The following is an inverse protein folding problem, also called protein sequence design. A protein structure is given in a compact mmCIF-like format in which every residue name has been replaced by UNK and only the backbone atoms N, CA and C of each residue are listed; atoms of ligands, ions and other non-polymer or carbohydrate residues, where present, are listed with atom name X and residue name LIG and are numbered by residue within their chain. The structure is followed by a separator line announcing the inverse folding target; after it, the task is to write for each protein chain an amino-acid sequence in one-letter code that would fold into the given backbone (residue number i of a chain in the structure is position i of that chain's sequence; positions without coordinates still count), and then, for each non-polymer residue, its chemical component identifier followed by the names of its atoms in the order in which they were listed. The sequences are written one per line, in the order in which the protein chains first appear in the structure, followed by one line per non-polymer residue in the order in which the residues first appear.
data_IF_717279344997
#
_entry.id   IF_717279344997
#
_cell.length_a   1.000
_cell.length_b   1.000
_cell.length_c   1.000
_cell.angle_alpha   90.00
_cell.angle_beta   90.00
_cell.angle_gamma   90.00
#
_symmetry.space_group_name_H-M   'P 1'
#
loop_
_entity.id
_entity.type
_entity.pdbx_description
1 polymer ?
#
# COMPACT_ATOMS: atom_id res chain seq x y z
N UNK A 1 75.27 47.30 38.97
CA UNK A 1 75.39 46.36 38.09
C UNK A 1 75.38 45.17 38.13
N UNK A 2 74.49 44.31 39.15
CA UNK A 2 74.75 43.01 39.46
C UNK A 2 74.00 42.14 38.59
N UNK A 3 74.37 40.93 37.96
CA UNK A 3 73.59 39.85 37.33
C UNK A 3 73.70 38.81 37.89
N UNK A 4 71.92 38.72 37.83
CA UNK A 4 71.55 37.50 38.24
C UNK A 4 71.38 36.18 37.80
N UNK A 5 72.30 35.46 37.71
CA UNK A 5 72.21 34.26 36.45
C UNK A 5 71.60 33.47 37.49
N UNK A 6 70.20 32.99 36.93
CA UNK A 6 69.27 32.05 37.57
C UNK A 6 69.41 30.55 37.75
N UNK A 7 70.17 29.93 39.02
CA UNK A 7 70.58 28.77 38.87
C UNK A 7 69.84 27.72 38.49
N UNK A 8 70.20 26.56 37.95
CA UNK A 8 70.02 25.69 36.96
C UNK A 8 68.49 25.04 37.50
N UNK A 9 69.26 25.20 39.15
CA UNK A 9 68.08 23.86 39.83
C UNK A 9 66.71 24.92 39.44
N UNK A 10 65.90 26.03 39.62
CA UNK A 10 64.92 27.10 38.95
C UNK A 10 64.43 25.89 38.10
N UNK A 11 65.24 25.94 36.43
CA UNK A 11 64.37 25.63 35.52
C UNK A 11 64.24 24.28 35.61
N UNK A 12 64.30 23.27 36.32
CA UNK A 12 64.27 21.75 36.59
C UNK A 12 63.18 21.52 37.32
N UNK A 13 62.51 22.68 38.13
CA UNK A 13 61.42 22.88 38.78
C UNK A 13 59.98 23.02 37.72
N UNK A 14 60.31 24.17 36.76
CA UNK A 14 59.52 24.36 35.67
C UNK A 14 59.49 23.23 34.75
N UNK A 15 60.18 22.13 34.08
CA UNK A 15 60.00 21.21 33.76
C UNK A 15 58.89 19.86 34.21
N UNK A 16 58.96 20.00 35.61
CA UNK A 16 57.63 19.17 36.11
C UNK A 16 56.24 19.09 36.07
N UNK A 17 55.75 20.54 35.54
CA UNK A 17 54.75 20.90 35.33
C UNK A 17 54.18 20.85 33.99
N UNK A 18 54.61 19.67 33.31
CA UNK A 18 53.73 19.30 32.27
C UNK A 18 52.43 18.20 32.89
N UNK A 19 51.71 19.58 32.82
CA UNK A 19 50.24 18.98 32.66
C UNK A 19 49.80 17.72 31.80
N UNK A 20 49.80 16.63 32.10
CA UNK A 20 48.98 15.84 31.28
C UNK A 20 47.72 16.28 30.49
N UNK A 21 47.77 16.66 29.32
CA UNK A 21 46.35 16.96 29.26
C UNK A 21 45.38 15.93 29.89
N UNK A 22 44.45 16.72 30.59
CA UNK A 22 43.21 16.27 30.86
C UNK A 22 42.67 14.93 29.75
N UNK A 23 42.61 13.95 29.31
CA UNK A 23 41.90 12.94 28.42
C UNK A 23 41.06 13.67 27.60
N UNK A 24 41.21 13.99 26.62
CA UNK A 24 40.71 15.23 25.74
C UNK A 24 39.42 14.82 26.08
N UNK A 25 38.81 15.89 26.89
CA UNK A 25 37.06 16.25 26.84
C UNK A 25 36.48 15.78 26.04
N UNK A 26 36.02 14.65 25.50
CA UNK A 26 35.74 14.28 24.23
C UNK A 26 34.46 15.01 23.64
N UNK A 27 34.41 16.51 23.90
CA UNK A 27 33.50 17.31 23.54
C UNK A 27 34.02 18.50 22.48
N UNK A 28 33.53 18.99 21.72
CA UNK A 28 31.98 18.85 21.49
C UNK A 28 32.24 17.52 20.34
N UNK A 29 31.69 17.14 20.45
CA UNK A 29 30.97 16.31 19.34
C UNK A 29 30.46 16.97 18.60
N UNK A 30 30.70 17.91 17.63
CA UNK A 30 30.67 19.22 16.79
C UNK A 30 29.48 19.49 16.47
N UNK A 31 28.32 20.16 16.97
CA UNK A 31 27.24 19.85 16.49
C UNK A 31 26.69 19.95 15.14
N UNK A 32 27.75 20.25 14.14
CA UNK A 32 27.39 19.27 12.76
C UNK A 32 26.99 18.05 12.83
N UNK A 33 27.12 16.83 14.00
CA UNK A 33 26.85 15.78 13.97
C UNK A 33 25.21 15.55 14.23
N UNK A 34 24.77 16.39 14.87
CA UNK A 34 23.38 16.95 15.48
C UNK A 34 22.80 17.06 14.41
N UNK A 35 23.24 17.86 13.43
CA UNK A 35 22.62 18.50 12.41
C UNK A 35 22.98 17.61 11.00
N UNK A 36 23.75 16.42 11.06
CA UNK A 36 23.85 15.85 10.23
C UNK A 36 23.02 13.92 10.61
N UNK A 37 22.55 13.71 11.78
CA UNK A 37 21.87 12.94 12.51
C UNK A 37 20.35 13.16 12.65
N UNK A 38 20.09 14.88 12.35
CA UNK A 38 18.78 15.30 12.60
C UNK A 38 18.32 15.53 11.00
N UNK A 39 19.41 15.46 9.46
CA UNK A 39 18.91 16.12 8.44
C UNK A 39 18.69 14.15 7.71
N UNK A 40 19.58 13.21 8.17
CA UNK A 40 19.22 11.61 7.81
C UNK A 40 17.84 11.21 8.41
N UNK A 41 17.31 11.51 10.15
CA UNK A 41 16.26 11.58 10.65
C UNK A 41 15.09 12.46 9.94
N UNK A 42 15.08 13.37 9.15
CA UNK A 42 14.41 14.24 8.37
C UNK A 42 14.28 13.76 7.39
N UNK A 43 15.42 12.94 5.93
CA UNK A 43 15.00 12.03 5.11
C UNK A 43 14.48 10.97 5.55
N UNK A 44 14.77 10.34 6.57
CA UNK A 44 14.35 8.71 6.52
C UNK A 44 12.63 9.10 6.71
N UNK A 45 12.50 9.71 7.71
CA UNK A 45 10.91 10.57 7.93
C UNK A 45 10.38 11.07 6.60
N UNK A 46 10.86 12.20 5.75
CA UNK A 46 10.13 12.82 4.70
C UNK A 46 10.08 11.27 3.53
N UNK A 47 10.86 10.23 3.39
CA UNK A 47 11.03 9.25 2.96
C UNK A 47 9.48 8.26 3.17
N UNK A 48 9.86 7.96 4.42
CA UNK A 48 8.30 7.30 5.11
C UNK A 48 7.56 7.91 5.48
N UNK A 49 7.02 9.46 5.45
CA UNK A 49 5.95 10.19 4.60
C UNK A 49 5.43 10.16 3.47
N UNK A 50 6.11 10.26 2.97
CA UNK A 50 6.35 9.74 0.98
C UNK A 50 5.36 8.31 0.58
N UNK A 51 6.60 7.48 1.24
CA UNK A 51 5.85 6.10 1.44
C UNK A 51 4.68 5.78 1.42
N UNK A 52 4.44 6.53 2.80
CA UNK A 52 3.41 6.39 3.75
C UNK A 52 2.06 7.25 3.04
N UNK A 53 2.13 8.12 2.53
CA UNK A 53 1.54 9.15 1.61
C UNK A 53 0.72 8.44 0.34
N UNK A 54 2.04 7.36 -0.37
CA UNK A 54 1.23 6.59 -1.06
C UNK A 54 0.59 5.40 -0.74
N UNK A 55 0.54 5.19 0.69
CA UNK A 55 -0.53 4.26 0.77
C UNK A 55 -1.50 5.21 2.16
N UNK A 56 -2.29 6.65 1.37
CA UNK A 56 -3.51 7.37 1.26
C UNK A 56 -4.27 6.19 0.32
N UNK A 57 -5.62 5.50 0.81
CA UNK A 57 -6.34 5.34 0.49
C UNK A 57 -7.26 5.42 -0.50
N UNK A 58 -6.65 4.97 -1.99
CA UNK A 58 -7.24 5.83 -3.21
C UNK A 58 -8.55 6.17 -3.37
N UNK A 59 -8.74 7.75 -3.88
CA UNK A 59 -9.69 8.16 -4.16
C UNK A 59 -10.92 7.66 -4.90
N UNK A 60 -9.87 6.68 -5.63
CA UNK A 60 -10.73 5.27 -6.55
C UNK A 60 -11.91 4.91 -5.62
N UNK A 61 -11.23 3.99 -4.40
CA UNK A 61 -11.54 3.60 -3.53
C UNK A 61 -13.46 3.99 -2.82
N UNK A 62 -12.99 5.28 -2.20
CA UNK A 62 -14.35 6.38 -1.99
C UNK A 62 -14.95 6.35 -2.90
N UNK A 63 -14.36 6.53 -4.29
CA UNK A 63 -15.65 6.71 -5.20
C UNK A 63 -16.46 5.06 -5.40
N UNK A 64 -15.66 3.91 -5.11
CA UNK A 64 -15.91 2.89 -5.85
C UNK A 64 -17.31 2.44 -4.64
N UNK A 65 -17.14 2.43 -3.57
CA UNK A 65 -17.78 2.72 -2.39
C UNK A 65 -19.28 3.42 -2.41
N UNK A 66 -19.23 4.96 -2.81
CA UNK A 66 -19.60 5.36 -3.26
C UNK A 66 -21.09 5.14 -4.10
N UNK A 67 -20.03 4.37 -5.21
CA UNK A 67 -20.76 3.89 -6.29
C UNK A 67 -21.75 2.67 -5.45
N UNK A 68 -21.17 1.66 -5.10
CA UNK A 68 -21.97 0.39 -4.33
C UNK A 68 -22.86 1.39 -3.15
N UNK A 69 -22.73 2.14 -2.61
CA UNK A 69 -23.85 2.18 -1.43
C UNK A 69 -25.02 3.11 -2.63
N UNK A 70 -24.92 3.91 -3.42
CA UNK A 70 -26.03 4.08 -4.65
C UNK A 70 -26.76 3.21 -5.14
N UNK A 71 -26.11 1.71 -5.39
CA UNK A 71 -26.48 0.87 -5.68
C UNK A 71 -27.13 -0.09 -4.40
N UNK A 72 -27.06 0.34 -3.32
CA UNK A 72 -27.86 -0.38 -2.01
C UNK A 72 -29.03 -0.45 -1.84
N UNK A 73 -28.91 1.55 -2.23
CA UNK A 73 -30.23 1.54 -2.31
C UNK A 73 -31.26 1.56 -3.19
N UNK A 74 -30.78 1.10 -4.37
CA UNK A 74 -31.50 1.09 -5.56
C UNK A 74 -31.96 -0.72 -5.76
N UNK A 75 -33.35 -0.38 -6.27
CA UNK A 75 -33.97 -1.88 -6.47
C UNK A 75 -32.93 -2.85 -7.00
N UNK A 76 -33.42 -4.22 -6.94
CA UNK A 76 -32.94 -5.56 -7.55
C UNK A 76 -33.80 -5.53 -9.05
N UNK A 77 -33.20 -4.46 -9.79
CA UNK A 77 -32.97 -4.60 -11.18
C UNK A 77 -32.03 -4.50 -11.92
N UNK A 78 -32.12 -5.28 -13.52
CA UNK A 78 -31.30 -5.34 -14.29
C UNK A 78 -29.98 -4.49 -14.53
N UNK A 79 -30.65 -3.02 -14.61
CA UNK A 79 -29.85 -1.98 -15.34
C UNK A 79 -28.45 -1.94 -13.72
N UNK A 80 -28.99 -1.57 -12.73
CA UNK A 80 -28.09 -2.29 -11.52
C UNK A 80 -27.60 -3.05 -11.25
N UNK A 81 -27.67 -4.33 -11.38
CA UNK A 81 -26.99 -5.59 -12.01
C UNK A 81 -25.75 -5.39 -13.29
N UNK A 82 -26.22 -4.55 -14.24
CA UNK A 82 -25.03 -4.85 -15.26
C UNK A 82 -24.35 -3.75 -14.67
N UNK A 83 -24.76 -2.63 -13.41
CA UNK A 83 -23.55 -1.40 -13.55
C UNK A 83 -22.81 -2.08 -12.65
N UNK A 84 -23.50 -2.64 -11.54
CA UNK A 84 -22.71 -3.10 -10.56
C UNK A 84 -21.23 -4.53 -10.85
N UNK A 85 -21.54 -4.90 -11.91
CA UNK A 85 -20.54 -5.75 -12.37
C UNK A 85 -19.39 -4.65 -13.47
N UNK A 86 -20.34 -4.10 -13.75
CA UNK A 86 -19.38 -2.69 -14.60
C UNK A 86 -18.43 -2.33 -13.92
N UNK A 87 -18.93 -1.89 -12.85
CA UNK A 87 -18.03 -1.19 -11.67
C UNK A 87 -16.78 -1.76 -10.94
N UNK A 88 -17.56 -3.32 -10.68
CA UNK A 88 -16.00 -4.15 -10.80
C UNK A 88 -15.50 -4.28 -12.20
N UNK A 89 -15.57 -4.52 -13.23
CA UNK A 89 -14.32 -4.28 -14.27
C UNK A 89 -13.74 -3.28 -14.04
N UNK A 90 -13.94 -2.25 -14.38
CA UNK A 90 -13.50 -0.95 -14.47
C UNK A 90 -12.53 -0.97 -13.22
N UNK A 91 -13.07 -1.30 -12.20
CA UNK A 91 -12.01 -1.20 -10.92
C UNK A 91 -11.15 -2.09 -10.85
N UNK A 92 -10.92 -3.53 -11.30
CA UNK A 92 -10.42 -4.40 -11.87
C UNK A 92 -9.45 -3.71 -13.12
N UNK A 93 -9.66 -3.06 -14.03
CA UNK A 93 -9.28 -2.45 -15.12
C UNK A 93 -8.23 -1.18 -14.73
N UNK A 94 -8.10 -0.61 -13.53
CA UNK A 94 -7.66 0.16 -13.51
C UNK A 94 -6.22 0.13 -12.21
N UNK A 95 -6.82 -1.27 -11.87
CA UNK A 95 -5.93 -1.76 -11.16
C UNK A 95 -4.80 -2.95 -11.89
N UNK A 96 -5.23 -3.27 -12.93
CA UNK A 96 -4.29 -4.43 -13.15
C UNK A 96 -4.12 -4.25 -15.04
N UNK A 97 -3.54 -4.53 -15.73
CA UNK A 97 -2.94 -4.41 -16.70
C UNK A 97 -4.35 -4.77 -17.84
N UNK A 98 -4.46 -3.98 -18.69
CA UNK A 98 -6.01 -4.19 -19.51
C UNK A 98 -5.76 -5.23 -20.16
N UNK A 99 -4.83 -6.12 -20.67
CA UNK A 99 -4.16 -7.07 -21.59
C UNK A 99 -4.78 -8.44 -20.99
N UNK A 100 -4.41 -8.36 -19.77
CA UNK A 100 -4.99 -9.34 -18.62
C UNK A 100 -6.51 -9.56 -18.67
N UNK A 101 -6.98 -8.25 -18.21
CA UNK A 101 -8.28 -8.05 -17.95
C UNK A 101 -9.77 -8.16 -18.57
N UNK A 102 -9.02 -7.56 -20.22
CA UNK A 102 -10.08 -7.03 -21.25
C UNK A 102 -10.07 -8.50 -21.59
N UNK A 103 -9.33 -9.68 -22.08
CA UNK A 103 -9.54 -10.83 -22.49
C UNK A 103 -10.10 -11.85 -21.63
N UNK A 104 -10.39 -11.78 -20.25
CA UNK A 104 -10.79 -12.85 -19.27
C UNK A 104 -12.25 -12.40 -19.52
N UNK A 105 -13.66 -14.02 -18.60
CA UNK A 105 -14.57 -13.43 -18.26
C UNK A 105 -14.56 -12.54 -16.78
N UNK A 106 -15.89 -12.15 -16.29
CA UNK A 106 -15.74 -11.66 -15.19
C UNK A 106 -15.72 -12.47 -14.22
N UNK A 107 -16.49 -14.09 -14.19
CA UNK A 107 -16.44 -14.97 -13.58
C UNK A 107 -14.84 -15.34 -12.88
N UNK A 108 -14.04 -15.38 -14.21
CA UNK A 108 -12.29 -15.87 -13.83
C UNK A 108 -12.19 -14.68 -12.93
N UNK A 109 -11.93 -13.86 -13.23
CA UNK A 109 -11.32 -12.60 -12.91
C UNK A 109 -12.28 -12.26 -11.46
N UNK A 110 -13.16 -12.63 -10.71
CA UNK A 110 -14.16 -12.67 -9.46
C UNK A 110 -13.69 -13.70 -8.68
N UNK A 111 -13.17 -15.14 -9.60
CA UNK A 111 -12.85 -16.45 -8.81
C UNK A 111 -11.07 -15.88 -8.51
N UNK A 112 -10.77 -15.60 -9.88
CA UNK A 112 -8.98 -15.57 -8.87
C UNK A 112 -8.85 -14.23 -7.79
N UNK A 113 -9.37 -13.30 -7.80
CA UNK A 113 -9.17 -12.90 -7.18
C UNK A 113 -9.92 -12.80 -5.60
N UNK A 114 -10.59 -13.82 -5.75
CA UNK A 114 -11.34 -14.44 -4.43
C UNK A 114 -10.24 -15.20 -3.62
N UNK A 115 -9.81 -16.21 -4.63
CA UNK A 115 -8.73 -17.23 -4.60
C UNK A 115 -7.65 -16.50 -4.03
N UNK A 116 -6.96 -15.39 -4.72
CA UNK A 116 -6.32 -15.00 -4.14
C UNK A 116 -5.78 -14.15 -2.72
N UNK A 117 -6.89 -13.46 -2.02
CA UNK A 117 -7.79 -12.91 -1.40
C UNK A 117 -8.03 -13.68 0.12
N UNK A 118 -8.51 -15.00 -0.03
CA UNK A 118 -9.11 -15.78 0.34
C UNK A 118 -10.43 -15.79 0.92
N UNK A 119 -11.26 -15.04 0.12
CA UNK A 119 -12.80 -14.51 0.30
C UNK A 119 -13.61 -15.97 -0.36
N UNK A 120 -14.77 -15.68 0.19
CA UNK A 120 -15.47 -16.68 0.00
C UNK A 120 -16.89 -16.32 -0.35
N UNK A 121 -16.77 -16.54 -1.46
CA UNK A 121 -18.61 -16.00 -2.61
C UNK A 121 -19.40 -17.05 -2.51
N UNK A 122 -20.22 -16.33 -2.77
CA UNK A 122 -21.70 -17.10 -2.03
C UNK A 122 -21.99 -17.46 -3.38
N UNK A 123 -22.50 -18.61 -3.65
CA UNK A 123 -22.77 -19.54 -4.92
C UNK A 123 -24.03 -18.65 -6.02
N UNK A 124 -25.06 -17.83 -5.02
CA UNK A 124 -25.73 -17.08 -5.66
C UNK A 124 -24.90 -16.23 -6.65
N UNK A 125 -24.58 -15.42 -5.81
CA UNK A 125 -23.32 -14.21 -6.91
C UNK A 125 -22.56 -15.16 -8.04
N UNK A 126 -22.08 -16.32 -7.77
CA UNK A 126 -21.41 -16.83 -9.01
C UNK A 126 -22.33 -17.16 -9.68
N UNK A 127 -23.31 -17.88 -9.52
CA UNK A 127 -24.62 -17.78 -10.58
C UNK A 127 -25.12 -16.43 -11.39
N UNK A 128 -24.60 -15.50 -10.75
CA UNK A 128 -24.92 -14.49 -11.17
C UNK A 128 -24.52 -13.80 -12.07
N UNK A 129 -23.20 -13.32 -11.28
CA UNK A 129 -21.82 -13.44 -12.26
C UNK A 129 -21.93 -14.22 -13.68
N UNK A 130 -21.93 -15.34 -13.57
CA UNK A 130 -21.46 -16.10 -14.91
C UNK A 130 -22.92 -15.94 -15.63
N UNK A 131 -24.20 -15.84 -15.23
CA UNK A 131 -25.55 -15.69 -16.54
C UNK A 131 -25.76 -14.50 -17.00
N UNK A 132 -25.11 -13.59 -16.09
CA UNK A 132 -25.31 -11.83 -16.06
C UNK A 132 -24.97 -11.46 -17.82
N UNK A 133 -23.65 -11.83 -18.04
CA UNK A 133 -23.71 -11.92 -19.27
C UNK A 133 -24.11 -12.46 -20.52
N UNK A 134 -25.05 -13.94 -19.75
CA UNK A 134 -25.66 -14.41 -21.49
C UNK A 134 -27.34 -14.87 -21.29
N UNK A 135 -27.84 -14.06 -20.06
CA UNK A 135 -28.86 -14.22 -19.83
C UNK A 135 -29.78 -12.42 -19.46
N UNK A 136 -30.59 -12.03 -20.80
CA UNK A 136 -30.47 -10.47 -20.77
C UNK A 136 -31.95 -10.48 -19.88
N UNK A 137 -32.45 -11.52 -19.33
CA UNK A 137 -33.89 -11.27 -18.53
C UNK A 137 -33.94 -12.73 -17.26
N UNK A 138 -32.72 -12.54 -16.35
CA UNK A 138 -32.67 -12.54 -15.01
C UNK A 138 -33.61 -11.84 -14.14
N UNK A 139 -34.76 -12.26 -13.67
CA UNK A 139 -35.52 -12.05 -12.61
C UNK A 139 -34.28 -11.99 -11.26
N UNK A 140 -34.21 -11.00 -10.49
CA UNK A 140 -33.20 -11.20 -9.23
C UNK A 140 -34.14 -10.85 -7.86
N UNK A 141 -33.75 -11.94 -7.60
CA UNK A 141 -34.33 -11.38 -5.94
C UNK A 141 -33.62 -10.72 -4.86
N UNK A 142 -34.36 -10.25 -4.26
CA UNK A 142 -33.61 -8.69 -3.46
C UNK A 142 -32.71 -9.84 -2.42
N UNK A 143 -32.59 -10.79 -2.08
CA UNK A 143 -31.59 -11.29 -1.04
C UNK A 143 -30.35 -11.89 -2.18
N UNK A 144 -30.56 -12.17 -2.91
CA UNK A 144 -29.70 -12.79 -4.38
C UNK A 144 -28.91 -11.03 -4.62
N UNK A 145 -29.63 -10.05 -4.35
CA UNK A 145 -29.38 -8.50 -5.03
C UNK A 145 -28.03 -8.27 -3.42
N UNK A 146 -28.78 -8.43 -2.92
CA UNK A 146 -28.09 -8.13 -1.30
C UNK A 146 -26.58 -8.69 -1.59
N UNK A 147 -26.48 -10.43 -1.18
CA UNK A 147 -25.49 -11.34 -1.30
C UNK A 147 -24.36 -10.61 -2.24
N UNK A 148 -25.22 -10.04 -3.26
CA UNK A 148 -24.08 -10.13 -4.56
C UNK A 148 -23.36 -8.77 -4.26
N UNK A 149 -23.94 -7.64 -3.66
CA UNK A 149 -23.69 -6.10 -3.54
C UNK A 149 -22.70 -6.65 -2.02
N UNK A 150 -22.83 -7.10 -1.31
CA UNK A 150 -22.09 -7.34 -0.01
C UNK A 150 -20.49 -8.23 -0.94
N UNK A 151 -20.65 -9.26 -1.44
CA UNK A 151 -19.61 -10.05 -2.20
C UNK A 151 -18.37 -9.17 -2.94
N UNK A 152 -19.28 -7.96 -3.46
CA UNK A 152 -18.86 -7.13 -4.85
C UNK A 152 -17.97 -6.13 -3.72
N UNK A 153 -18.48 -5.51 -2.26
CA UNK A 153 -18.14 -4.76 -1.74
C UNK A 153 -16.94 -5.79 -0.83
N UNK A 154 -16.81 -6.65 -0.38
CA UNK A 154 -15.55 -7.68 0.08
C UNK A 154 -14.52 -7.59 -1.34
N UNK A 155 -14.85 -7.65 -2.23
CA UNK A 155 -13.99 -8.17 -3.27
C UNK A 155 -13.08 -6.46 -3.99
N UNK A 156 -13.86 -5.34 -4.10
CA UNK A 156 -13.33 -4.14 -3.81
C UNK A 156 -12.72 -3.33 -2.87
N UNK A 157 -13.16 -4.07 -1.24
CA UNK A 157 -12.16 -3.66 -0.63
C UNK A 157 -11.25 -4.49 -0.41
N UNK A 158 -10.91 -5.97 -0.74
CA UNK A 158 -10.06 -6.65 -0.88
C UNK A 158 -8.64 -6.34 -1.72
N UNK A 159 -9.04 -5.99 -2.65
CA UNK A 159 -8.63 -5.17 -3.95
C UNK A 159 -7.60 -4.12 -3.67
N UNK A 160 -8.68 -3.10 -2.77
CA UNK A 160 -7.74 -2.15 -2.03
C UNK A 160 -6.54 -2.30 -1.26
N UNK A 161 -6.86 -3.43 -0.63
CA UNK A 161 -5.69 -3.99 0.46
C UNK A 161 -4.62 -4.23 -0.43
N UNK A 162 -4.77 -5.26 -1.88
CA UNK A 162 -3.83 -5.47 -2.64
C UNK A 162 -2.85 -4.31 -2.88
N UNK A 163 -3.67 -3.42 -3.81
CA UNK A 163 -2.93 -2.58 -4.01
C UNK A 163 -2.40 -1.64 -3.19
N UNK A 164 -1.93 -1.43 -1.78
CA UNK A 164 -1.41 -0.67 -0.80
C UNK A 164 0.41 -1.54 -0.76
N UNK A 165 0.01 -2.70 -1.21
CA UNK A 165 1.19 -3.66 -0.80
C UNK A 165 1.70 -3.96 -2.25
N UNK A 166 2.50 -3.76 -2.59
CA UNK A 166 3.90 -3.71 -3.69
C UNK A 166 4.06 -5.41 -4.12
N UNK A 167 4.75 -6.68 -3.06
CA UNK A 167 4.61 -7.72 -3.24
C UNK A 167 3.25 -8.81 -3.44
N UNK A 168 2.03 -8.00 -3.06
CA UNK A 168 0.98 -8.42 -3.22
C UNK A 168 0.79 -8.17 -4.35
N UNK A 169 0.67 -7.21 -4.87
CA UNK A 169 -0.34 -6.18 -6.48
C UNK A 169 0.76 -7.62 -7.35
N UNK A 170 2.13 -7.91 -7.62
CA UNK A 170 2.63 -8.79 -8.00
C UNK A 170 2.26 -10.19 -8.26
N UNK A 171 2.27 -10.71 -6.51
CA UNK A 171 1.96 -12.13 -7.27
C UNK A 171 0.13 -12.45 -7.85
N UNK A 172 -0.38 -11.44 -7.31
CA UNK A 172 -2.26 -11.09 -7.80
C UNK A 172 -1.84 -11.15 -10.25
N UNK A 173 -1.02 -9.98 -10.64
CA UNK A 173 -0.59 -9.87 -11.22
C UNK A 173 -0.31 -11.08 -12.21
N UNK A 174 0.43 -12.09 -11.43
CA UNK A 174 1.20 -13.59 -11.67
C UNK A 174 -0.13 -14.12 -11.86
N UNK A 175 -0.97 -14.34 -10.67
CA UNK A 175 -2.28 -15.61 -10.72
C UNK A 175 -3.06 -15.36 -11.91
N UNK A 176 -3.53 -14.16 -12.51
CA UNK A 176 -4.09 -13.12 -13.00
C UNK A 176 -3.66 -13.82 -14.57
N UNK A 177 -2.27 -13.65 -15.00
CA UNK A 177 -1.76 -14.04 -16.30
C UNK A 177 -2.02 -15.68 -16.33
N UNK A 178 -1.70 -16.46 -15.27
CA UNK A 178 -1.83 -17.97 -15.22
C UNK A 178 -2.97 -18.53 -15.41
N UNK A 179 -4.15 -17.59 -15.00
CA UNK A 179 -5.46 -17.92 -15.13
C UNK A 179 -6.31 -17.46 -16.54
N UNK A 180 -5.44 -16.72 -17.03
CA UNK A 180 -5.72 -16.20 -18.53
C UNK A 180 -4.70 -16.93 -19.41
N UNK A 181 -3.97 -17.62 -18.83
CA UNK A 181 -3.30 -18.42 -19.92
C UNK A 181 -3.95 -19.96 -20.27
N UNK A 182 -5.03 -20.26 -18.84
CA UNK A 182 -5.21 -21.75 -18.84
C UNK A 182 -6.83 -21.72 -19.64
N UNK A 183 -6.95 -20.15 -20.29
CA UNK A 183 -8.54 -20.00 -20.74
C UNK A 183 -8.34 -20.05 -22.44
N UNK A 184 -7.19 -20.10 -23.11
CA UNK A 184 -6.43 -19.90 -24.20
C UNK A 184 -6.66 -21.41 -24.71
#
# INVERSE_FOLDING_TARGET
MSNTNPSSNDLMSQLRDIHTPDPVSWWPLAPGWWILMLLVIGAIVTLFILFKRSRRPSPSLAYAEQQLQLLQSKSSNKENLVEALHLLRRFAMNHFPKELTARMPLLTLAKTIAATNQITLNSSSLKLLNNAHYAPNVSVSNEQWQDLLNDLKQLIQSLSRVTQQPATQVAMVNALKQAGEANV
#
